data_IF_884879762907
#
_entry.id   IF_884879762907
#
_cell.length_a   1.000
_cell.length_b   1.000
_cell.length_c   1.000
_cell.angle_alpha   90.00
_cell.angle_beta   90.00
_cell.angle_gamma   90.00
#
_symmetry.space_group_name_H-M   'P 1'
#
loop_
_entity.id
_entity.type
_entity.pdbx_description
1 polymer ?
2 non-polymer ?
3 non-polymer ?
4 water ?
#
# COMPACT_ATOMS: atom_id res chain seq x y z
N UNK A 6 12.57 -0.79 13.25
CA UNK A 6 13.39 -0.32 12.08
C UNK A 6 12.41 0.15 11.00
N UNK A 7 11.14 0.14 11.38
CA UNK A 7 10.06 0.55 10.50
C UNK A 7 9.59 1.91 11.03
N UNK A 8 9.84 2.97 10.25
CA UNK A 8 9.49 4.33 10.61
C UNK A 8 8.02 4.48 11.02
N UNK A 9 7.13 3.70 10.39
CA UNK A 9 5.71 3.79 10.70
C UNK A 9 5.39 3.65 12.19
N UNK A 10 6.11 2.76 12.88
CA UNK A 10 5.90 2.52 14.30
C UNK A 10 6.32 3.66 15.23
N UNK A 11 7.05 4.64 14.68
CA UNK A 11 7.52 5.77 15.48
C UNK A 11 6.54 6.94 15.64
N UNK A 12 5.44 6.92 14.88
CA UNK A 12 4.41 7.98 14.99
C UNK A 12 3.55 7.65 16.21
N UNK A 13 3.26 8.65 17.03
CA UNK A 13 2.41 8.44 18.21
C UNK A 13 0.96 8.53 17.73
N UNK A 14 0.35 7.39 17.46
CA UNK A 14 -1.01 7.33 16.95
C UNK A 14 -2.10 7.86 17.87
N UNK A 15 -1.79 8.06 19.15
CA UNK A 15 -2.81 8.58 20.07
C UNK A 15 -2.87 10.11 20.02
N UNK A 16 -1.83 10.75 19.46
CA UNK A 16 -1.75 12.20 19.40
C UNK A 16 -2.20 12.89 18.12
N UNK A 17 -2.34 12.14 17.03
CA UNK A 17 -2.78 12.74 15.78
C UNK A 17 -4.29 13.03 15.82
N UNK A 18 -4.76 13.87 14.90
CA UNK A 18 -6.17 14.26 14.84
C UNK A 18 -6.71 14.09 13.41
N UNK A 19 -7.31 12.93 13.13
CA UNK A 19 -7.86 12.66 11.80
C UNK A 19 -9.11 13.49 11.54
N UNK A 20 -9.43 13.76 10.26
CA UNK A 20 -8.65 13.33 9.09
C UNK A 20 -7.54 14.31 8.82
N UNK A 21 -6.47 13.86 8.17
CA UNK A 21 -5.35 14.74 7.91
C UNK A 21 -4.44 14.24 6.81
N UNK A 22 -3.48 15.09 6.46
CA UNK A 22 -2.43 14.75 5.52
C UNK A 22 -1.16 14.96 6.35
N UNK A 23 -0.24 14.01 6.27
CA UNK A 23 1.00 14.14 7.04
C UNK A 23 2.20 13.59 6.29
N UNK A 24 3.30 14.35 6.24
CA UNK A 24 4.52 13.89 5.59
C UNK A 24 5.06 12.77 6.50
N UNK A 25 5.09 11.54 6.00
CA UNK A 25 5.55 10.43 6.82
C UNK A 25 7.05 10.20 6.68
N UNK A 26 7.61 10.54 5.52
CA UNK A 26 9.04 10.36 5.33
C UNK A 26 9.53 10.85 3.99
N UNK A 27 10.84 11.04 3.88
CA UNK A 27 11.42 11.48 2.63
C UNK A 27 12.71 10.71 2.41
N UNK A 28 12.86 10.15 1.22
CA UNK A 28 14.07 9.41 0.86
C UNK A 28 14.65 10.07 -0.38
N UNK A 29 15.95 9.91 -0.57
CA UNK A 29 16.60 10.49 -1.74
C UNK A 29 17.23 9.36 -2.55
N UNK A 30 17.18 9.50 -3.87
CA UNK A 30 17.76 8.51 -4.78
C UNK A 30 19.24 8.83 -4.78
N UNK A 31 20.09 7.94 -5.35
CA UNK A 31 21.54 8.23 -5.37
C UNK A 31 21.90 9.58 -6.00
N UNK A 32 21.15 10.01 -7.01
CA UNK A 32 21.45 11.29 -7.65
C UNK A 32 20.87 12.51 -6.95
N UNK A 33 20.07 12.29 -5.93
CA UNK A 33 19.52 13.44 -5.21
C UNK A 33 18.06 13.76 -5.35
N UNK A 34 17.29 12.93 -6.06
CA UNK A 34 15.86 13.24 -6.18
C UNK A 34 15.14 12.79 -4.91
N UNK A 35 14.21 13.62 -4.43
CA UNK A 35 13.45 13.32 -3.24
C UNK A 35 12.15 12.56 -3.52
N UNK A 36 11.90 11.54 -2.71
CA UNK A 36 10.68 10.72 -2.79
C UNK A 36 9.98 10.98 -1.46
N UNK A 37 8.85 11.70 -1.50
CA UNK A 37 8.11 12.02 -0.30
C UNK A 37 6.94 11.03 -0.14
N UNK A 38 6.73 10.56 1.08
CA UNK A 38 5.65 9.62 1.36
C UNK A 38 4.69 10.33 2.29
N UNK A 39 3.40 10.25 1.99
CA UNK A 39 2.39 10.94 2.78
C UNK A 39 1.40 9.98 3.40
N UNK A 40 1.02 10.30 4.63
CA UNK A 40 0.06 9.54 5.42
C UNK A 40 -1.26 10.30 5.17
N UNK A 41 -2.17 9.70 4.39
CA UNK A 41 -3.46 10.31 4.11
C UNK A 41 -4.45 9.59 5.02
N UNK A 42 -4.75 10.21 6.14
CA UNK A 42 -5.60 9.58 7.15
C UNK A 42 -7.08 9.94 7.13
N UNK A 43 -7.93 8.92 6.90
CA UNK A 43 -9.39 9.08 6.89
C UNK A 43 -10.01 9.01 8.27
N UNK A 44 -9.65 7.96 9.03
CA UNK A 44 -10.22 7.75 10.36
C UNK A 44 -9.21 7.87 11.49
N UNK A 45 -9.72 8.24 12.66
CA UNK A 45 -8.87 8.35 13.83
C UNK A 45 -8.33 6.96 14.21
N UNK A 46 -7.01 6.84 14.39
CA UNK A 46 -6.43 5.54 14.76
C UNK A 46 -7.17 4.85 15.94
N UNK A 47 -7.56 3.60 15.73
CA UNK A 47 -8.21 2.76 16.72
C UNK A 47 -9.63 3.13 17.18
N UNK A 48 -10.31 3.95 16.39
CA UNK A 48 -11.68 4.35 16.71
C UNK A 48 -12.63 3.76 15.65
N UNK A 49 -12.12 2.81 14.87
CA UNK A 49 -12.91 2.17 13.81
C UNK A 49 -12.06 2.02 12.54
N UNK A 50 -12.49 1.19 11.60
CA UNK A 50 -11.72 1.01 10.36
C UNK A 50 -12.63 0.95 9.14
N UNK A 51 -12.03 1.20 7.98
CA UNK A 51 -12.80 1.17 6.75
C UNK A 51 -12.95 -0.29 6.30
N UNK A 52 -14.16 -0.66 5.89
CA UNK A 52 -14.46 -2.02 5.42
C UNK A 52 -13.50 -2.36 4.26
N UNK A 53 -12.98 -3.59 4.21
CA UNK A 53 -12.05 -4.00 3.14
C UNK A 53 -12.55 -3.69 1.73
N UNK A 54 -13.84 -3.88 1.50
CA UNK A 54 -14.41 -3.63 0.17
C UNK A 54 -14.36 -2.15 -0.16
N UNK A 55 -14.72 -1.34 0.82
CA UNK A 55 -14.71 0.11 0.65
C UNK A 55 -13.29 0.66 0.43
N UNK A 56 -12.32 0.16 1.18
CA UNK A 56 -10.97 0.68 1.00
C UNK A 56 -10.38 0.21 -0.33
N UNK A 57 -10.85 -0.92 -0.82
CA UNK A 57 -10.41 -1.46 -2.11
C UNK A 57 -10.93 -0.50 -3.21
N UNK A 58 -12.17 -0.07 -3.07
CA UNK A 58 -12.72 0.85 -4.05
C UNK A 58 -12.00 2.21 -3.98
N UNK A 59 -11.67 2.66 -2.78
CA UNK A 59 -10.98 3.94 -2.60
C UNK A 59 -9.62 3.88 -3.29
N UNK A 60 -8.96 2.73 -3.20
CA UNK A 60 -7.66 2.54 -3.83
C UNK A 60 -7.80 2.75 -5.34
N UNK A 61 -8.80 2.11 -5.95
CA UNK A 61 -9.04 2.24 -7.39
C UNK A 61 -9.37 3.70 -7.79
N UNK A 62 -10.22 4.36 -7.01
CA UNK A 62 -10.62 5.73 -7.31
C UNK A 62 -9.52 6.76 -7.09
N UNK A 63 -8.80 6.65 -5.97
CA UNK A 63 -7.76 7.64 -5.70
C UNK A 63 -6.53 7.48 -6.57
N UNK A 64 -6.34 6.28 -7.12
CA UNK A 64 -5.20 6.03 -8.01
C UNK A 64 -5.28 7.02 -9.17
N UNK A 65 -6.47 7.15 -9.75
CA UNK A 65 -6.66 8.08 -10.85
C UNK A 65 -6.86 9.53 -10.39
N UNK A 66 -7.70 9.74 -9.39
CA UNK A 66 -7.97 11.10 -8.95
C UNK A 66 -6.79 11.85 -8.32
N UNK A 67 -5.90 11.15 -7.62
CA UNK A 67 -4.74 11.83 -7.06
C UNK A 67 -3.83 12.25 -8.23
N UNK A 68 -3.69 11.38 -9.22
CA UNK A 68 -2.86 11.73 -10.37
C UNK A 68 -3.44 12.89 -11.18
N UNK A 69 -4.76 13.06 -11.14
CA UNK A 69 -5.38 14.14 -11.86
C UNK A 69 -5.02 15.49 -11.21
N UNK A 70 -4.80 15.50 -9.91
CA UNK A 70 -4.51 16.74 -9.18
C UNK A 70 -3.10 16.94 -8.65
N UNK A 71 -2.23 15.95 -8.88
CA UNK A 71 -0.88 16.03 -8.37
C UNK A 71 0.09 15.34 -9.30
N UNK A 72 1.24 15.97 -9.53
CA UNK A 72 2.25 15.36 -10.41
C UNK A 72 3.24 14.53 -9.61
N UNK A 73 3.87 13.56 -10.27
CA UNK A 73 4.88 12.73 -9.64
C UNK A 73 4.38 11.62 -8.73
N UNK A 74 3.10 11.31 -8.80
CA UNK A 74 2.55 10.25 -7.95
C UNK A 74 3.19 8.91 -8.30
N UNK A 75 3.70 8.23 -7.28
CA UNK A 75 4.28 6.90 -7.50
C UNK A 75 3.14 5.89 -7.43
N UNK A 76 2.43 5.92 -6.30
CA UNK A 76 1.29 5.03 -6.05
C UNK A 76 0.48 5.46 -4.81
N UNK A 77 -0.75 4.97 -4.74
CA UNK A 77 -1.61 5.22 -3.59
C UNK A 77 -1.97 3.81 -3.11
N UNK A 78 -1.59 3.48 -1.88
CA UNK A 78 -1.88 2.14 -1.36
C UNK A 78 -2.67 2.20 -0.07
N UNK A 79 -3.53 1.21 0.17
CA UNK A 79 -4.30 1.23 1.43
C UNK A 79 -3.39 0.77 2.57
N UNK A 80 -3.65 1.25 3.78
CA UNK A 80 -2.86 0.81 4.94
C UNK A 80 -3.46 -0.48 5.48
N UNK A 81 -2.63 -1.33 6.07
CA UNK A 81 -3.14 -2.56 6.65
C UNK A 81 -4.11 -2.27 7.80
N UNK A 82 -3.90 -1.15 8.50
CA UNK A 82 -4.78 -0.78 9.60
C UNK A 82 -6.12 -0.23 9.10
N UNK A 83 -6.24 -0.05 7.79
CA UNK A 83 -7.47 0.41 7.17
C UNK A 83 -8.08 1.72 7.71
N UNK A 84 -7.24 2.66 8.10
CA UNK A 84 -7.75 3.95 8.58
C UNK A 84 -7.29 5.04 7.62
N UNK A 85 -6.52 4.65 6.62
CA UNK A 85 -6.03 5.63 5.66
C UNK A 85 -5.20 4.99 4.57
N UNK A 86 -4.53 5.83 3.76
CA UNK A 86 -3.70 5.34 2.66
C UNK A 86 -2.32 5.96 2.71
N UNK A 87 -1.37 5.33 2.03
CA UNK A 87 -0.03 5.85 1.94
C UNK A 87 0.16 6.23 0.48
N UNK A 88 0.84 7.34 0.25
CA UNK A 88 1.11 7.75 -1.11
C UNK A 88 2.51 8.34 -1.22
N UNK A 89 3.31 7.74 -2.11
CA UNK A 89 4.66 8.19 -2.38
C UNK A 89 4.59 9.09 -3.61
N UNK A 90 5.36 10.18 -3.57
CA UNK A 90 5.38 11.18 -4.64
C UNK A 90 6.81 11.57 -4.99
N UNK A 91 7.11 11.68 -6.27
CA UNK A 91 8.45 12.10 -6.66
C UNK A 91 8.45 13.62 -6.60
N UNK A 92 9.14 14.16 -5.62
CA UNK A 92 9.22 15.60 -5.47
C UNK A 92 9.51 15.99 -4.03
N UNK A 93 9.91 17.23 -3.84
CA UNK A 93 10.23 17.73 -2.52
C UNK A 93 8.95 17.74 -1.68
N UNK A 94 9.09 17.68 -0.36
CA UNK A 94 7.96 17.70 0.57
C UNK A 94 7.10 18.92 0.38
N UNK A 95 5.78 18.72 0.37
CA UNK A 95 4.85 19.82 0.20
C UNK A 95 3.50 19.37 0.75
N UNK A 96 3.41 19.37 2.07
CA UNK A 96 2.19 18.93 2.73
C UNK A 96 0.99 19.78 2.35
N UNK A 97 1.18 21.08 2.22
CA UNK A 97 0.06 21.95 1.88
C UNK A 97 -0.52 21.63 0.49
N UNK A 98 0.34 21.49 -0.50
CA UNK A 98 -0.11 21.17 -1.84
C UNK A 98 -0.76 19.79 -1.91
N UNK A 99 -0.21 18.84 -1.16
CA UNK A 99 -0.78 17.50 -1.15
C UNK A 99 -2.16 17.54 -0.51
N UNK A 100 -2.32 18.34 0.54
CA UNK A 100 -3.63 18.47 1.19
C UNK A 100 -4.67 18.99 0.19
N UNK A 101 -4.32 20.02 -0.57
CA UNK A 101 -5.25 20.58 -1.55
C UNK A 101 -5.64 19.56 -2.63
N UNK A 102 -4.65 18.78 -3.07
CA UNK A 102 -4.86 17.75 -4.07
C UNK A 102 -5.75 16.62 -3.53
N UNK A 103 -5.52 16.24 -2.27
CA UNK A 103 -6.30 15.18 -1.61
C UNK A 103 -7.73 15.68 -1.48
N UNK A 104 -7.87 16.95 -1.12
CA UNK A 104 -9.19 17.56 -0.99
C UNK A 104 -9.96 17.50 -2.32
N UNK A 105 -9.30 17.85 -3.43
CA UNK A 105 -9.96 17.82 -4.73
C UNK A 105 -10.24 16.39 -5.16
N UNK A 106 -9.31 15.48 -4.89
CA UNK A 106 -9.51 14.08 -5.25
C UNK A 106 -10.67 13.47 -4.43
N UNK A 107 -10.88 13.93 -3.20
CA UNK A 107 -11.98 13.41 -2.37
C UNK A 107 -13.33 13.91 -2.89
N UNK A 108 -13.34 15.12 -3.44
CA UNK A 108 -14.57 15.68 -4.02
C UNK A 108 -14.95 14.82 -5.24
N UNK A 109 -13.94 14.47 -6.05
CA UNK A 109 -14.14 13.62 -7.23
C UNK A 109 -14.66 12.24 -6.79
N UNK A 110 -14.06 11.71 -5.73
CA UNK A 110 -14.44 10.40 -5.20
C UNK A 110 -15.88 10.41 -4.66
N UNK A 111 -16.23 11.42 -3.88
CA UNK A 111 -17.58 11.49 -3.31
C UNK A 111 -18.66 11.63 -4.39
N UNK A 112 -18.30 12.26 -5.50
CA UNK A 112 -19.27 12.43 -6.57
C UNK A 112 -19.17 11.42 -7.68
N UNK A 113 -18.42 10.34 -7.46
CA UNK A 113 -18.21 9.31 -8.48
C UNK A 113 -19.42 8.39 -8.65
N UNK A 114 -20.17 8.60 -9.73
CA UNK A 114 -21.37 7.80 -9.99
C UNK A 114 -21.25 6.92 -11.21
N UNK A 115 -20.04 6.91 -11.77
CA UNK A 115 -19.72 6.10 -12.95
C UNK A 115 -19.16 4.77 -12.45
N UNK A 116 -18.96 3.81 -13.36
CA UNK A 116 -18.42 2.55 -12.86
C UNK A 116 -17.06 2.75 -12.20
N UNK A 117 -16.70 1.85 -11.29
CA UNK A 117 -15.41 1.93 -10.62
C UNK A 117 -14.38 1.54 -11.66
N UNK A 118 -13.38 2.40 -11.88
CA UNK A 118 -12.36 2.06 -12.87
C UNK A 118 -11.52 0.84 -12.49
N UNK A 119 -11.24 0.00 -13.48
CA UNK A 119 -10.42 -1.18 -13.27
C UNK A 119 -11.08 -2.35 -12.58
N UNK A 120 -12.41 -2.42 -12.61
CA UNK A 120 -13.10 -3.51 -11.95
C UNK A 120 -13.67 -4.53 -12.93
N UNK A 121 -13.02 -5.69 -12.97
CA UNK A 121 -13.40 -6.81 -13.82
C UNK A 121 -12.40 -7.91 -13.41
N UNK A 122 -12.70 -9.16 -13.74
CA UNK A 122 -11.82 -10.25 -13.37
C UNK A 122 -10.49 -10.15 -14.12
N UNK A 123 -10.51 -9.43 -15.24
CA UNK A 123 -9.31 -9.24 -16.06
C UNK A 123 -8.38 -8.17 -15.49
N UNK A 124 -8.97 -7.12 -14.93
CA UNK A 124 -8.20 -5.99 -14.41
C UNK A 124 -7.99 -5.90 -12.91
N UNK A 125 -8.63 -6.76 -12.13
CA UNK A 125 -8.53 -6.65 -10.68
C UNK A 125 -8.51 -8.00 -9.97
N UNK A 126 -7.57 -8.16 -9.03
CA UNK A 126 -7.39 -9.39 -8.29
C UNK A 126 -8.49 -9.89 -7.37
N UNK A 127 -9.51 -9.07 -7.10
CA UNK A 127 -10.63 -9.44 -6.24
C UNK A 127 -11.80 -8.54 -6.66
N UNK A 128 -12.15 -8.61 -7.95
CA UNK A 128 -13.18 -7.75 -8.55
C UNK A 128 -14.57 -7.71 -7.90
N UNK A 129 -14.93 -8.73 -7.14
CA UNK A 129 -16.24 -8.70 -6.50
C UNK A 129 -16.21 -7.95 -5.16
N UNK A 130 -15.01 -7.74 -4.61
CA UNK A 130 -14.89 -7.06 -3.32
C UNK A 130 -14.75 -5.53 -3.39
N UNK A 131 -15.85 -4.89 -3.81
CA UNK A 131 -15.91 -3.44 -3.94
C UNK A 131 -17.17 -2.88 -3.28
N UNK A 132 -17.11 -1.61 -2.89
CA UNK A 132 -18.27 -0.97 -2.29
C UNK A 132 -18.18 0.54 -2.54
N UNK A 133 -18.62 0.94 -3.73
CA UNK A 133 -18.61 2.34 -4.12
C UNK A 133 -19.44 3.24 -3.20
N UNK A 134 -20.63 2.81 -2.83
CA UNK A 134 -21.48 3.59 -1.95
C UNK A 134 -20.73 3.94 -0.65
N UNK A 135 -20.10 2.93 -0.05
CA UNK A 135 -19.34 3.15 1.19
C UNK A 135 -18.10 4.05 0.98
N UNK A 136 -17.41 3.86 -0.13
CA UNK A 136 -16.22 4.67 -0.44
C UNK A 136 -16.64 6.13 -0.63
N UNK A 137 -17.72 6.37 -1.38
CA UNK A 137 -18.17 7.75 -1.59
C UNK A 137 -18.53 8.40 -0.25
N UNK A 138 -19.20 7.66 0.63
CA UNK A 138 -19.57 8.25 1.91
C UNK A 138 -18.33 8.54 2.76
N UNK A 139 -17.31 7.68 2.70
CA UNK A 139 -16.09 7.95 3.49
C UNK A 139 -15.43 9.23 3.00
N UNK A 140 -15.46 9.47 1.68
CA UNK A 140 -14.86 10.68 1.11
C UNK A 140 -15.67 11.88 1.58
N UNK A 141 -16.99 11.73 1.56
CA UNK A 141 -17.89 12.78 2.01
C UNK A 141 -17.65 13.09 3.49
N UNK A 142 -17.43 12.06 4.31
CA UNK A 142 -17.19 12.27 5.73
C UNK A 142 -15.93 13.07 6.02
N UNK A 143 -14.86 12.76 5.29
CA UNK A 143 -13.61 13.48 5.49
C UNK A 143 -13.80 14.96 5.14
N UNK A 144 -14.48 15.22 4.03
CA UNK A 144 -14.72 16.59 3.61
C UNK A 144 -15.63 17.28 4.64
N UNK A 145 -16.62 16.56 5.16
CA UNK A 145 -17.52 17.15 6.16
C UNK A 145 -16.73 17.56 7.41
N UNK A 146 -15.79 16.71 7.83
CA UNK A 146 -15.00 16.98 9.02
C UNK A 146 -13.92 18.03 8.78
N UNK A 147 -13.34 18.02 7.58
CA UNK A 147 -12.32 19.00 7.25
C UNK A 147 -10.88 18.51 7.47
N UNK A 148 -10.08 18.64 6.43
CA UNK A 148 -8.68 18.22 6.49
C UNK A 148 -7.78 19.31 7.05
N UNK A 149 -6.59 18.92 7.47
CA UNK A 149 -5.58 19.85 7.95
C UNK A 149 -4.24 19.12 7.86
N UNK A 150 -3.14 19.86 7.92
CA UNK A 150 -1.84 19.26 7.87
C UNK A 150 -1.48 18.89 9.30
N UNK A 151 -1.18 17.61 9.51
CA UNK A 151 -0.84 17.06 10.82
C UNK A 151 0.65 17.00 11.07
N UNK A 152 1.12 17.55 12.19
CA UNK A 152 2.54 17.48 12.47
C UNK A 152 2.85 16.09 12.99
N UNK A 153 4.05 15.58 12.70
CA UNK A 153 4.44 14.28 13.19
C UNK A 153 4.88 14.38 14.64
N UNK A 154 4.24 13.59 15.50
CA UNK A 154 4.56 13.56 16.91
C UNK A 154 5.23 12.20 17.10
N UNK A 155 6.52 12.21 17.40
CA UNK A 155 7.25 10.95 17.58
C UNK A 155 7.07 10.35 18.96
N UNK A 156 7.17 9.03 19.04
CA UNK A 156 7.06 8.35 20.31
C UNK A 156 8.39 8.50 21.03
N UNK B 7 6.54 2.14 -18.98
CA UNK B 7 5.20 2.40 -18.39
C UNK B 7 5.32 2.42 -16.86
N UNK B 8 4.51 3.26 -16.22
CA UNK B 8 4.51 3.39 -14.76
C UNK B 8 3.71 2.24 -14.17
N UNK B 9 2.74 1.76 -14.93
CA UNK B 9 1.87 0.68 -14.48
C UNK B 9 1.35 -0.15 -15.65
N UNK B 10 1.97 -1.31 -15.90
CA UNK B 10 1.55 -2.17 -17.01
C UNK B 10 0.12 -2.66 -16.86
N UNK B 11 -0.58 -2.81 -17.97
CA UNK B 11 -1.98 -3.28 -18.02
C UNK B 11 -2.02 -4.80 -17.94
N UNK B 12 -2.01 -5.31 -16.72
CA UNK B 12 -1.97 -6.75 -16.46
C UNK B 12 -3.29 -7.50 -16.59
N UNK B 13 -3.24 -8.65 -17.29
CA UNK B 13 -4.38 -9.54 -17.45
C UNK B 13 -4.29 -10.47 -16.24
N UNK B 14 -5.16 -10.28 -15.26
CA UNK B 14 -5.11 -11.10 -14.05
C UNK B 14 -5.49 -12.56 -14.21
N UNK B 15 -6.06 -12.94 -15.35
CA UNK B 15 -6.43 -14.33 -15.57
C UNK B 15 -5.28 -15.13 -16.19
N UNK B 16 -4.18 -14.46 -16.51
CA UNK B 16 -3.05 -15.13 -17.17
C UNK B 16 -1.83 -15.41 -16.29
N UNK B 17 -1.74 -14.76 -15.14
CA UNK B 17 -0.60 -14.95 -14.25
C UNK B 17 -0.72 -16.24 -13.48
N UNK B 18 0.38 -16.64 -12.83
CA UNK B 18 0.43 -17.89 -12.08
C UNK B 18 1.03 -17.62 -10.69
N UNK B 19 0.16 -17.45 -9.69
CA UNK B 19 0.61 -17.18 -8.33
C UNK B 19 1.21 -18.43 -7.69
N UNK B 20 2.15 -18.26 -6.74
CA UNK B 20 2.72 -17.03 -6.21
C UNK B 20 3.88 -16.56 -7.09
N UNK B 21 4.13 -15.27 -7.16
CA UNK B 21 5.21 -14.77 -7.99
C UNK B 21 5.67 -13.38 -7.60
N UNK B 22 6.73 -12.94 -8.28
CA UNK B 22 7.27 -11.60 -8.14
C UNK B 22 7.20 -11.07 -9.56
N UNK B 23 6.70 -9.85 -9.71
CA UNK B 23 6.58 -9.26 -11.05
C UNK B 23 6.83 -7.77 -10.99
N UNK B 24 7.65 -7.26 -11.90
CA UNK B 24 7.91 -5.83 -12.01
C UNK B 24 6.56 -5.25 -12.52
N UNK B 25 5.92 -4.41 -11.72
CA UNK B 25 4.63 -3.82 -12.07
C UNK B 25 4.76 -2.49 -12.82
N UNK B 26 5.94 -1.89 -12.76
CA UNK B 26 6.16 -0.61 -13.43
C UNK B 26 7.47 0.01 -13.00
N UNK B 27 7.90 1.04 -13.72
CA UNK B 27 9.14 1.74 -13.41
C UNK B 27 8.93 3.20 -13.71
N UNK B 28 9.31 4.06 -12.78
CA UNK B 28 9.15 5.50 -12.97
C UNK B 28 10.54 6.14 -12.97
N UNK B 29 10.80 7.01 -13.93
CA UNK B 29 12.11 7.68 -13.99
C UNK B 29 12.01 9.01 -13.24
N UNK B 30 12.99 9.30 -12.38
CA UNK B 30 12.96 10.54 -11.62
C UNK B 30 13.64 11.63 -12.44
N UNK B 31 13.44 12.91 -12.07
CA UNK B 31 14.05 14.03 -12.80
C UNK B 31 15.56 13.97 -13.00
N UNK B 32 16.28 13.38 -12.05
CA UNK B 32 17.74 13.27 -12.16
C UNK B 32 18.18 12.06 -12.96
N UNK B 33 17.24 11.20 -13.33
CA UNK B 33 17.59 10.04 -14.11
C UNK B 33 17.60 8.75 -13.33
N UNK B 34 17.28 8.80 -12.04
CA UNK B 34 17.23 7.57 -11.26
C UNK B 34 15.91 6.87 -11.54
N UNK B 35 15.72 5.68 -10.97
CA UNK B 35 14.50 4.91 -11.20
C UNK B 35 13.85 4.39 -9.93
N UNK B 36 12.53 4.32 -9.95
CA UNK B 36 11.78 3.77 -8.83
C UNK B 36 11.08 2.58 -9.47
N UNK B 37 11.34 1.38 -8.97
CA UNK B 37 10.72 0.16 -9.52
C UNK B 37 9.60 -0.28 -8.60
N UNK B 38 8.49 -0.73 -9.20
CA UNK B 38 7.33 -1.19 -8.44
C UNK B 38 7.18 -2.69 -8.64
N UNK B 39 6.85 -3.41 -7.57
CA UNK B 39 6.69 -4.86 -7.68
C UNK B 39 5.37 -5.36 -7.13
N UNK B 40 4.88 -6.40 -7.80
CA UNK B 40 3.64 -7.09 -7.46
C UNK B 40 4.14 -8.37 -6.81
N UNK B 41 4.01 -8.47 -5.48
CA UNK B 41 4.43 -9.67 -4.76
C UNK B 41 3.14 -10.45 -4.53
N UNK B 42 2.83 -11.32 -5.47
CA UNK B 42 1.60 -12.09 -5.44
C UNK B 42 1.62 -13.36 -4.59
N UNK B 43 0.74 -13.42 -3.59
CA UNK B 43 0.63 -14.59 -2.73
C UNK B 43 -0.40 -15.59 -3.29
N UNK B 44 -1.57 -15.06 -3.65
CA UNK B 44 -2.70 -15.86 -4.12
C UNK B 44 -3.12 -15.59 -5.55
N UNK B 45 -3.71 -16.61 -6.17
CA UNK B 45 -4.17 -16.48 -7.55
C UNK B 45 -5.32 -15.46 -7.61
N UNK B 46 -5.20 -14.47 -8.49
CA UNK B 46 -6.25 -13.45 -8.63
C UNK B 46 -7.67 -14.04 -8.72
N UNK B 47 -8.55 -13.55 -7.86
CA UNK B 47 -9.95 -13.97 -7.82
C UNK B 47 -10.28 -15.41 -7.46
N UNK B 48 -9.43 -16.04 -6.66
CA UNK B 48 -9.68 -17.42 -6.23
C UNK B 48 -9.66 -17.45 -4.71
N UNK B 49 -9.74 -16.26 -4.10
CA UNK B 49 -9.70 -16.16 -2.65
C UNK B 49 -8.84 -14.98 -2.28
N UNK B 50 -8.97 -14.51 -1.05
CA UNK B 50 -8.19 -13.36 -0.57
C UNK B 50 -7.67 -13.66 0.81
N UNK B 51 -6.64 -12.91 1.22
CA UNK B 51 -6.06 -13.05 2.55
C UNK B 51 -6.97 -12.25 3.49
N UNK B 52 -7.35 -12.83 4.64
CA UNK B 52 -8.20 -12.16 5.63
C UNK B 52 -7.55 -10.82 6.05
N UNK B 53 -8.36 -9.77 6.29
CA UNK B 53 -7.77 -8.48 6.68
C UNK B 53 -6.82 -8.47 7.86
N UNK B 54 -7.10 -9.27 8.89
CA UNK B 54 -6.20 -9.28 10.04
C UNK B 54 -4.87 -9.95 9.68
N UNK B 55 -4.94 -11.02 8.91
CA UNK B 55 -3.73 -11.73 8.46
C UNK B 55 -2.88 -10.84 7.54
N UNK B 56 -3.51 -10.04 6.68
CA UNK B 56 -2.70 -9.22 5.78
C UNK B 56 -2.12 -8.02 6.51
N UNK B 57 -2.82 -7.58 7.56
CA UNK B 57 -2.33 -6.49 8.40
C UNK B 57 -1.06 -6.99 9.14
N UNK B 58 -1.07 -8.22 9.66
CA UNK B 58 0.10 -8.73 10.36
C UNK B 58 1.27 -8.95 9.37
N UNK B 59 0.94 -9.40 8.16
CA UNK B 59 1.95 -9.61 7.12
C UNK B 59 2.64 -8.30 6.79
N UNK B 60 1.87 -7.22 6.76
CA UNK B 60 2.41 -5.90 6.49
C UNK B 60 3.40 -5.54 7.61
N UNK B 61 3.01 -5.70 8.88
CA UNK B 61 3.92 -5.38 9.98
C UNK B 61 5.24 -6.19 9.88
N UNK B 62 5.12 -7.50 9.63
CA UNK B 62 6.31 -8.35 9.55
C UNK B 62 7.19 -8.09 8.33
N UNK B 63 6.57 -8.01 7.16
CA UNK B 63 7.33 -7.78 5.93
C UNK B 63 7.92 -6.40 5.84
N UNK B 64 7.30 -5.41 6.48
CA UNK B 64 7.84 -4.06 6.45
C UNK B 64 9.27 -4.13 7.00
N UNK B 65 9.43 -4.92 8.05
CA UNK B 65 10.75 -5.07 8.63
C UNK B 65 11.64 -6.07 7.90
N UNK B 66 11.13 -7.28 7.67
CA UNK B 66 11.91 -8.31 7.00
C UNK B 66 12.33 -7.98 5.58
N UNK B 67 11.47 -7.35 4.79
CA UNK B 67 11.90 -7.01 3.43
C UNK B 67 13.10 -6.05 3.52
N UNK B 68 13.03 -5.10 4.44
CA UNK B 68 14.10 -4.13 4.59
C UNK B 68 15.40 -4.76 5.10
N UNK B 69 15.29 -5.91 5.76
CA UNK B 69 16.47 -6.64 6.25
C UNK B 69 17.19 -7.30 5.05
N UNK B 70 16.47 -7.53 3.96
CA UNK B 70 17.08 -8.21 2.81
C UNK B 70 17.20 -7.40 1.53
N UNK B 71 16.68 -6.18 1.55
CA UNK B 71 16.71 -5.36 0.34
C UNK B 71 16.89 -3.88 0.67
N UNK B 72 17.81 -3.23 -0.02
CA UNK B 72 18.05 -1.80 0.18
C UNK B 72 17.10 -0.98 -0.70
N UNK B 73 16.91 0.29 -0.34
CA UNK B 73 16.09 1.19 -1.11
C UNK B 73 14.57 1.03 -1.09
N UNK B 74 14.05 0.29 -0.11
CA UNK B 74 12.59 0.10 -0.05
C UNK B 74 11.89 1.40 0.35
N UNK B 75 10.94 1.82 -0.46
CA UNK B 75 10.20 3.05 -0.18
C UNK B 75 8.92 2.76 0.58
N UNK B 76 8.31 1.63 0.27
CA UNK B 76 7.06 1.25 0.91
C UNK B 76 6.76 -0.21 0.62
N UNK B 77 6.15 -0.88 1.58
CA UNK B 77 5.72 -2.27 1.46
C UNK B 77 4.31 -2.19 1.98
N UNK B 78 3.32 -2.41 1.11
CA UNK B 78 1.93 -2.30 1.55
C UNK B 78 1.02 -3.39 0.98
N UNK B 79 -0.09 -3.66 1.65
CA UNK B 79 -1.00 -4.69 1.15
C UNK B 79 -1.74 -4.15 -0.06
N UNK B 80 -2.17 -5.02 -0.97
CA UNK B 80 -2.95 -4.56 -2.11
C UNK B 80 -4.41 -4.53 -1.69
N UNK B 81 -5.19 -3.63 -2.28
CA UNK B 81 -6.60 -3.56 -1.95
C UNK B 81 -7.32 -4.87 -2.25
N UNK B 82 -6.85 -5.61 -3.24
CA UNK B 82 -7.47 -6.89 -3.61
C UNK B 82 -7.10 -8.01 -2.63
N UNK B 83 -6.14 -7.74 -1.75
CA UNK B 83 -5.71 -8.68 -0.71
C UNK B 83 -5.21 -10.05 -1.17
N UNK B 84 -4.61 -10.10 -2.35
CA UNK B 84 -4.05 -11.35 -2.84
C UNK B 84 -2.53 -11.24 -2.84
N UNK B 85 -2.01 -10.10 -2.36
CA UNK B 85 -0.57 -9.93 -2.32
C UNK B 85 -0.17 -8.55 -1.81
N UNK B 86 1.13 -8.28 -1.88
CA UNK B 86 1.69 -7.01 -1.42
C UNK B 86 2.28 -6.22 -2.58
N UNK B 87 2.33 -4.91 -2.39
CA UNK B 87 2.89 -3.98 -3.37
C UNK B 87 4.14 -3.38 -2.76
N UNK B 88 5.21 -3.21 -3.54
CA UNK B 88 6.42 -2.63 -3.00
C UNK B 88 7.09 -1.73 -4.02
N UNK B 89 7.51 -0.55 -3.57
CA UNK B 89 8.20 0.42 -4.41
C UNK B 89 9.64 0.46 -3.87
N UNK B 90 10.60 0.41 -4.79
CA UNK B 90 12.01 0.38 -4.43
C UNK B 90 12.85 1.39 -5.22
N UNK B 91 13.81 2.02 -4.56
CA UNK B 91 14.69 2.92 -5.31
C UNK B 91 15.72 2.02 -5.95
N UNK B 92 15.80 2.05 -7.28
CA UNK B 92 16.76 1.21 -7.98
C UNK B 92 16.23 0.70 -9.30
N UNK B 93 17.15 0.25 -10.15
CA UNK B 93 16.84 -0.30 -11.46
C UNK B 93 16.02 -1.57 -11.23
N UNK B 94 15.24 -2.00 -12.24
CA UNK B 94 14.45 -3.21 -12.08
C UNK B 94 15.38 -4.40 -11.79
N UNK B 95 15.01 -5.23 -10.82
CA UNK B 95 15.82 -6.40 -10.46
C UNK B 95 14.91 -7.47 -9.88
N UNK B 96 14.04 -8.02 -10.74
CA UNK B 96 13.10 -9.05 -10.34
C UNK B 96 13.75 -10.26 -9.66
N UNK B 97 14.90 -10.69 -10.15
CA UNK B 97 15.60 -11.83 -9.57
C UNK B 97 16.04 -11.49 -8.15
N UNK B 98 16.66 -10.32 -7.98
CA UNK B 98 17.09 -9.93 -6.66
C UNK B 98 15.92 -9.74 -5.70
N UNK B 99 14.80 -9.20 -6.20
CA UNK B 99 13.65 -9.00 -5.35
C UNK B 99 13.05 -10.34 -4.95
N UNK B 100 13.00 -11.28 -5.89
CA UNK B 100 12.45 -12.59 -5.55
C UNK B 100 13.27 -13.25 -4.45
N UNK B 101 14.59 -13.17 -4.52
CA UNK B 101 15.40 -13.81 -3.48
C UNK B 101 15.19 -13.11 -2.14
N UNK B 102 15.05 -11.79 -2.17
CA UNK B 102 14.83 -11.02 -0.95
C UNK B 102 13.46 -11.37 -0.33
N UNK B 103 12.44 -11.49 -1.18
CA UNK B 103 11.09 -11.83 -0.78
C UNK B 103 11.09 -13.25 -0.18
N UNK B 104 11.84 -14.14 -0.80
CA UNK B 104 11.94 -15.50 -0.30
C UNK B 104 12.55 -15.51 1.12
N UNK B 105 13.65 -14.77 1.31
CA UNK B 105 14.29 -14.69 2.62
C UNK B 105 13.33 -14.08 3.64
N UNK B 106 12.64 -13.02 3.24
CA UNK B 106 11.69 -12.39 4.16
C UNK B 106 10.51 -13.31 4.51
N UNK B 107 10.09 -14.15 3.57
CA UNK B 107 9.00 -15.08 3.84
C UNK B 107 9.47 -16.15 4.83
N UNK B 108 10.73 -16.54 4.76
CA UNK B 108 11.22 -17.54 5.70
C UNK B 108 11.26 -16.94 7.10
N UNK B 109 11.64 -15.65 7.18
CA UNK B 109 11.68 -14.95 8.47
C UNK B 109 10.25 -14.89 9.01
N UNK B 110 9.28 -14.63 8.12
CA UNK B 110 7.88 -14.54 8.52
C UNK B 110 7.33 -15.89 8.98
N UNK B 111 7.62 -16.94 8.24
CA UNK B 111 7.10 -18.26 8.61
C UNK B 111 7.61 -18.69 9.99
N UNK B 112 8.85 -18.31 10.31
CA UNK B 112 9.44 -18.68 11.59
C UNK B 112 9.31 -17.63 12.69
N UNK B 113 8.51 -16.60 12.47
CA UNK B 113 8.38 -15.54 13.47
C UNK B 113 7.51 -15.99 14.65
N UNK B 114 8.16 -16.42 15.74
CA UNK B 114 7.42 -16.87 16.92
C UNK B 114 7.49 -15.87 18.08
N UNK B 115 7.93 -14.66 17.79
CA UNK B 115 7.99 -13.63 18.83
C UNK B 115 6.75 -12.75 18.64
N UNK B 116 6.48 -11.85 19.59
CA UNK B 116 5.30 -11.00 19.42
C UNK B 116 5.36 -10.20 18.11
N UNK B 117 4.21 -9.80 17.57
CA UNK B 117 4.18 -9.02 16.32
C UNK B 117 4.75 -7.61 16.59
N UNK B 118 5.78 -7.19 15.84
CA UNK B 118 6.32 -5.86 16.11
C UNK B 118 5.28 -4.76 15.84
N UNK B 119 5.39 -3.65 16.58
CA UNK B 119 4.50 -2.51 16.41
C UNK B 119 3.02 -2.64 16.72
N UNK B 120 2.65 -3.63 17.53
CA UNK B 120 1.24 -3.77 17.83
C UNK B 120 0.88 -3.16 19.16
N UNK B 121 0.32 -1.96 19.11
CA UNK B 121 -0.11 -1.24 20.29
C UNK B 121 -0.87 -0.03 19.80
N UNK B 122 -1.60 0.58 20.73
CA UNK B 122 -2.39 1.77 20.48
C UNK B 122 -1.48 2.92 20.05
N UNK B 123 -0.23 2.87 20.50
CA UNK B 123 0.71 3.92 20.16
C UNK B 123 1.36 3.78 18.79
N UNK B 124 1.61 2.55 18.36
CA UNK B 124 2.31 2.32 17.09
C UNK B 124 1.50 1.82 15.91
N UNK B 125 0.25 1.46 16.14
CA UNK B 125 -0.58 0.89 15.09
C UNK B 125 -1.99 1.47 15.06
N UNK B 126 -2.51 1.71 13.86
CA UNK B 126 -3.84 2.27 13.69
C UNK B 126 -5.03 1.35 13.94
N UNK B 127 -4.79 0.06 14.11
CA UNK B 127 -5.86 -0.91 14.38
C UNK B 127 -5.18 -2.10 15.07
N UNK B 128 -4.66 -1.85 16.27
CA UNK B 128 -3.91 -2.88 16.99
C UNK B 128 -4.70 -4.12 17.41
N UNK B 129 -6.02 -4.04 17.35
CA UNK B 129 -6.86 -5.18 17.71
C UNK B 129 -7.08 -6.14 16.53
N UNK B 130 -6.68 -5.74 15.33
CA UNK B 130 -6.91 -6.53 14.11
C UNK B 130 -5.67 -7.23 13.53
N UNK B 131 -5.21 -8.27 14.21
CA UNK B 131 -4.02 -9.01 13.79
C UNK B 131 -4.23 -10.51 13.87
N UNK B 132 -3.38 -11.26 13.17
CA UNK B 132 -3.44 -12.72 13.20
C UNK B 132 -2.10 -13.32 12.78
N UNK B 133 -1.21 -13.51 13.75
CA UNK B 133 0.11 -14.08 13.49
C UNK B 133 0.08 -15.50 12.92
N UNK B 134 -0.74 -16.38 13.50
CA UNK B 134 -0.81 -17.76 12.99
C UNK B 134 -1.14 -17.79 11.50
N UNK B 135 -2.16 -17.04 11.10
CA UNK B 135 -2.58 -17.01 9.68
C UNK B 135 -1.50 -16.36 8.79
N UNK B 136 -0.85 -15.31 9.27
CA UNK B 136 0.21 -14.68 8.47
C UNK B 136 1.35 -15.66 8.24
N UNK B 137 1.78 -16.34 9.31
CA UNK B 137 2.89 -17.30 9.23
C UNK B 137 2.59 -18.43 8.26
N UNK B 138 1.36 -18.93 8.32
CA UNK B 138 0.94 -20.01 7.43
C UNK B 138 0.82 -19.53 5.98
N UNK B 139 0.46 -18.27 5.76
CA UNK B 139 0.38 -17.77 4.39
C UNK B 139 1.78 -17.75 3.79
N UNK B 140 2.76 -17.40 4.62
CA UNK B 140 4.15 -17.37 4.19
C UNK B 140 4.64 -18.79 3.88
N UNK B 141 4.23 -19.73 4.73
CA UNK B 141 4.62 -21.13 4.55
C UNK B 141 4.03 -21.70 3.26
N UNK B 142 2.79 -21.33 2.93
CA UNK B 142 2.13 -21.77 1.72
C UNK B 142 2.85 -21.28 0.46
N UNK B 143 3.28 -20.03 0.46
CA UNK B 143 4.00 -19.49 -0.69
C UNK B 143 5.31 -20.25 -0.87
N UNK B 144 6.06 -20.46 0.22
CA UNK B 144 7.32 -21.18 0.12
C UNK B 144 7.10 -22.63 -0.35
N UNK B 145 6.04 -23.27 0.13
CA UNK B 145 5.73 -24.63 -0.28
C UNK B 145 5.44 -24.68 -1.77
N UNK B 146 4.65 -23.71 -2.25
CA UNK B 146 4.30 -23.66 -3.66
C UNK B 146 5.49 -23.29 -4.54
N UNK B 147 6.33 -22.38 -4.05
CA UNK B 147 7.49 -21.97 -4.80
C UNK B 147 7.32 -20.71 -5.65
N UNK B 148 8.20 -19.75 -5.46
CA UNK B 148 8.15 -18.49 -6.20
C UNK B 148 8.78 -18.57 -7.59
N UNK B 149 8.41 -17.62 -8.44
CA UNK B 149 8.92 -17.51 -9.81
C UNK B 149 8.74 -16.06 -10.25
N UNK B 150 9.50 -15.63 -11.25
CA UNK B 150 9.35 -14.28 -11.78
C UNK B 150 8.29 -14.41 -12.85
N UNK B 151 7.18 -13.70 -12.66
CA UNK B 151 6.04 -13.71 -13.58
C UNK B 151 6.19 -12.63 -14.65
N UNK B 152 5.99 -12.98 -15.91
CA UNK B 152 6.09 -12.00 -16.98
C UNK B 152 4.77 -11.20 -17.02
N UNK B 153 4.81 -9.96 -17.48
CA UNK B 153 3.57 -9.21 -17.54
C UNK B 153 2.85 -9.53 -18.84
N UNK B 154 1.63 -10.04 -18.73
CA UNK B 154 0.83 -10.36 -19.90
C UNK B 154 -0.17 -9.22 -19.99
N UNK B 155 -0.05 -8.39 -21.02
CA UNK B 155 -0.94 -7.24 -21.18
C UNK B 155 -2.30 -7.62 -21.74
N UNK B 156 -3.32 -6.88 -21.33
CA UNK B 156 -4.68 -7.13 -21.78
C UNK B 156 -4.88 -6.78 -23.25
X LIG C 1 -8.87 -4.22 -7.35
X LIG D 1 -0.86 -1.84 12.20
X LIG E 1 3.72 0.61 4.20
X LIG E 1 4.52 0.63 5.46
X LIG E 1 6.02 0.56 5.18
X LIG E 1 6.42 0.74 4.01
X LIG E 1 4.10 -0.53 6.36
X LIG E 1 4.71 -0.48 7.75
X LIG E 1 3.90 -1.61 8.87
X LIG E 1 2.49 -0.58 9.37
X LIG E 1 6.80 0.33 6.13
#
# INVERSE_FOLDING_TARGET
XPDXANVESFDLDHTKVKAPYVRLAGVKTTPKGDQISKYDLRFLQPNQGAIDPAAIHTLEHLLAGYMRDHLEGVVDVSPMGCRTGMYMAVIGEPDEQGVMKAFEAALKDTAGHDQPIPGVSELECGNYRDHDLAAARQHARDVLDQGLKVQETILLERGSHHHHHH
XPDXANVESFDLDHTKVKAPYVRLAGVKTTPKGDQISKYDLRFLQPNQGAIDPAAIHTLEHLLAGYMRDHLEGVVDVSPMGCRTGMYMAVIGEPDEQGVMKAFEAALKDTAGHDQPIPGVSELECGNYRDHDLAAARQHARDVLDQGLKVQETILLERGSHHHHHH
ZN ZN
ZN ZN
MET N CA C O CB CG SD CE OXT
#
